data_IF_838730028410
#
_entry.id   IF_838730028410
#
_cell.length_a   1.000
_cell.length_b   1.000
_cell.length_c   1.000
_cell.angle_alpha   90.00
_cell.angle_beta   90.00
_cell.angle_gamma   90.00
#
_symmetry.space_group_name_H-M   'P 1'
#
loop_
_entity.id
_entity.type
_entity.pdbx_description
1 polymer ?
#
# COMPACT_ATOMS: atom_id res chain seq x y z
N UNK A 1 -19.48 16.57 -5.48
CA UNK A 1 -20.26 16.79 -5.62
C UNK A 1 -21.52 16.01 -6.54
N UNK A 2 -22.88 16.18 -6.97
CA UNK A 2 -23.60 15.41 -7.91
C UNK A 2 -24.48 16.02 -8.45
N UNK A 3 -24.90 17.34 -8.19
CA UNK A 3 -25.48 18.21 -8.90
C UNK A 3 -25.26 19.78 -8.38
N UNK A 4 -25.23 20.95 -9.28
CA UNK A 4 -25.37 22.39 -9.10
C UNK A 4 -26.21 23.06 -10.29
N UNK A 5 -26.87 23.95 -9.34
CA UNK A 5 -28.11 24.79 -10.10
C UNK A 5 -28.79 23.74 -11.24
N UNK A 6 -29.21 22.81 -10.41
CA UNK A 6 -30.31 22.10 -11.10
C UNK A 6 -29.75 21.36 -12.63
N UNK A 7 -28.56 21.12 -12.97
CA UNK A 7 -27.64 20.21 -13.99
C UNK A 7 -27.14 19.25 -13.13
N UNK A 8 -27.46 17.97 -13.38
CA UNK A 8 -27.06 16.88 -12.79
C UNK A 8 -25.37 16.67 -13.46
N UNK A 9 -25.00 16.13 -11.98
CA UNK A 9 -23.10 15.82 -12.59
C UNK A 9 -22.87 14.50 -12.16
N UNK A 10 -24.06 13.66 -12.06
CA UNK A 10 -23.44 12.44 -11.72
C UNK A 10 -22.70 11.17 -13.05
N UNK A 11 -22.45 11.37 -13.86
CA UNK A 11 -22.00 11.63 -14.98
C UNK A 11 -20.64 11.78 -15.48
N UNK A 12 -20.31 13.00 -14.93
CA UNK A 12 -19.12 13.18 -14.87
C UNK A 12 -18.07 12.79 -13.90
N UNK A 13 -17.09 12.38 -14.71
CA UNK A 13 -15.74 11.73 -13.80
C UNK A 13 -15.59 12.94 -12.30
N UNK A 14 -15.24 11.78 -11.16
CA UNK A 14 -14.73 12.04 -9.99
C UNK A 14 -13.80 14.09 -10.36
N UNK A 15 -12.77 13.65 -10.67
CA UNK A 15 -12.02 15.10 -11.34
C UNK A 15 -12.74 16.10 -11.67
N UNK A 16 -13.62 16.15 -12.90
CA UNK A 16 -14.49 17.03 -12.96
C UNK A 16 -15.04 17.37 -12.00
N UNK A 17 -16.05 17.04 -11.41
CA UNK A 17 -16.86 16.50 -10.55
C UNK A 17 -16.22 17.59 -8.84
N UNK A 18 -14.90 17.37 -8.93
CA UNK A 18 -13.81 17.46 -7.76
C UNK A 18 -13.49 19.49 -7.97
N UNK A 19 -13.75 19.76 -9.58
CA UNK A 19 -13.21 20.61 -10.18
C UNK A 19 -14.35 21.77 -10.08
N UNK A 20 -15.75 21.29 -10.47
CA UNK A 20 -16.81 22.08 -10.15
C UNK A 20 -17.24 22.70 -8.60
N UNK A 21 -16.64 21.63 -7.46
CA UNK A 21 -17.01 21.66 -6.40
C UNK A 21 -16.21 22.68 -5.55
N UNK A 22 -14.68 23.02 -5.83
CA UNK A 22 -13.62 23.57 -5.39
C UNK A 22 -13.74 24.91 -6.04
N UNK A 23 -14.77 25.38 -7.16
CA UNK A 23 -15.35 26.87 -7.79
C UNK A 23 -16.30 27.40 -6.81
N UNK A 24 -17.17 26.76 -5.53
CA UNK A 24 -18.12 26.94 -5.11
C UNK A 24 -17.31 27.25 -3.35
N UNK A 25 -18.04 28.75 -3.35
CA UNK A 25 -17.12 29.28 -2.22
C UNK A 25 -18.22 28.24 -1.09
N UNK A 26 -18.14 27.53 -0.28
CA UNK A 26 -19.04 27.20 0.88
C UNK A 26 -18.69 28.17 2.00
N UNK A 27 -19.83 28.58 2.72
CA UNK A 27 -19.91 29.06 3.67
C UNK A 27 -19.74 28.28 5.07
N UNK A 28 -19.19 28.80 6.28
CA UNK A 28 -19.08 27.78 7.43
C UNK A 28 -19.89 27.18 8.23
N UNK A 29 -20.01 25.72 8.68
CA UNK A 29 -18.89 25.67 8.94
C UNK A 29 -18.31 23.79 8.20
N UNK A 30 -18.39 24.15 7.00
CA UNK A 30 -18.37 22.53 5.81
C UNK A 30 -16.53 22.93 5.55
N UNK A 31 -16.02 21.56 5.95
CA UNK A 31 -14.74 20.90 5.49
C UNK A 31 -14.72 20.36 4.02
N UNK A 32 -14.04 20.55 3.34
CA UNK A 32 -12.94 19.59 2.33
C UNK A 32 -12.60 18.90 2.28
N UNK A 33 -12.94 17.46 1.49
CA UNK A 33 -12.04 16.58 1.73
C UNK A 33 -10.73 16.45 0.55
N UNK A 34 -10.01 17.21 1.39
CA UNK A 34 -8.91 16.97 -0.13
C UNK A 34 -7.84 15.62 -0.25
N UNK A 35 -7.56 15.31 -1.34
CA UNK A 35 -6.94 13.96 -1.48
C UNK A 35 -5.65 14.06 -0.92
N UNK A 36 -5.32 12.84 -0.20
CA UNK A 36 -4.22 12.83 0.46
C UNK A 36 -3.20 12.31 -0.12
N UNK A 37 -1.85 13.11 -0.56
CA UNK A 37 -0.90 12.55 -1.24
C UNK A 37 -0.20 11.63 -0.51
N UNK A 38 1.19 11.25 -1.29
CA UNK A 38 1.83 10.34 -0.37
C UNK A 38 1.56 8.74 -1.00
N UNK A 39 2.05 8.18 -0.86
CA UNK A 39 2.12 6.36 -1.00
C UNK A 39 1.08 5.70 -0.05
N UNK A 40 0.49 4.62 -0.29
CA UNK A 40 -0.09 3.76 0.35
C UNK A 40 0.18 3.22 1.65
N UNK A 41 1.94 2.92 2.20
CA UNK A 41 1.99 2.84 2.97
C UNK A 41 2.08 3.91 4.16
N UNK A 42 2.51 5.52 3.85
CA UNK A 42 2.59 6.15 4.52
C UNK A 42 1.34 6.64 5.03
N UNK A 43 0.08 6.37 4.15
CA UNK A 43 -1.18 7.56 4.08
C UNK A 43 -1.89 5.63 5.60
N UNK A 44 -1.34 4.69 5.56
CA UNK A 44 -1.96 3.37 6.46
C UNK A 44 -1.29 3.99 7.39
N UNK A 45 0.11 4.01 7.46
CA UNK A 45 0.81 4.52 9.04
C UNK A 45 -0.20 5.74 9.92
N UNK A 46 -0.54 6.75 8.63
CA UNK A 46 -0.92 7.87 9.32
C UNK A 46 -2.22 7.78 9.83
N UNK A 47 -3.05 7.01 9.21
CA UNK A 47 -4.79 6.31 9.35
C UNK A 47 -4.55 5.51 10.73
N UNK A 48 -3.77 4.28 10.93
CA UNK A 48 -2.85 3.65 11.95
C UNK A 48 -2.91 4.48 13.07
N UNK A 49 -1.86 5.69 12.97
CA UNK A 49 -1.88 6.52 14.56
C UNK A 49 -2.54 7.62 14.54
N UNK A 50 -3.59 8.06 14.11
CA UNK A 50 -4.74 8.51 14.17
C UNK A 50 -6.14 7.96 14.48
N UNK A 51 -5.53 6.92 14.59
CA UNK A 51 -7.00 5.78 15.35
C UNK A 51 -8.29 5.99 13.60
N UNK A 52 -7.78 5.95 12.52
CA UNK A 52 -8.78 6.26 11.98
C UNK A 52 -9.82 4.82 11.18
N UNK A 53 -11.27 4.28 10.90
CA UNK A 53 -11.49 3.46 10.36
C UNK A 53 -10.48 2.84 9.19
N UNK A 54 -9.94 3.87 8.69
CA UNK A 54 -9.25 3.16 7.21
C UNK A 54 -9.32 4.46 5.94
N UNK A 55 -9.09 4.32 4.55
CA UNK A 55 -9.01 4.91 3.57
C UNK A 55 -10.12 4.39 2.55
N UNK A 56 -10.45 5.53 1.99
CA UNK A 56 -11.51 5.06 0.94
C UNK A 56 -10.46 5.48 0.01
N UNK A 57 -10.35 4.98 -1.27
CA UNK A 57 -9.47 5.14 -2.56
C UNK A 57 -10.71 5.80 -3.63
N UNK A 58 -10.72 6.54 -4.31
CA UNK A 58 -11.50 6.60 -5.09
C UNK A 58 -10.84 7.18 -6.59
N UNK A 59 -11.28 6.20 -8.17
CA UNK A 59 -10.81 6.32 -9.30
C UNK A 59 -10.83 7.87 -9.61
N UNK A 60 -10.09 8.80 -10.29
CA UNK A 60 -10.58 10.39 -10.44
C UNK A 60 -11.34 10.40 -11.77
N UNK A 61 -11.26 9.19 -12.59
CA UNK A 61 -12.10 9.25 -14.03
C UNK A 61 -13.88 8.17 -13.91
N UNK A 62 -13.66 7.70 -12.05
CA UNK A 62 -15.11 7.30 -11.66
C UNK A 62 -16.41 8.41 -11.99
N UNK A 63 -17.21 7.78 -12.82
CA UNK A 63 -19.16 7.92 -12.44
C UNK A 63 -19.07 7.64 -10.94
N UNK A 64 -20.01 8.55 -10.54
CA UNK A 64 -21.08 8.19 -9.96
C UNK A 64 -22.29 7.31 -10.30
N UNK A 65 -22.37 6.08 -9.31
CA UNK A 65 -23.47 5.30 -9.79
C UNK A 65 -24.41 4.71 -8.40
N UNK A 66 -25.47 5.58 -8.25
CA UNK A 66 -26.35 5.51 -7.27
C UNK A 66 -27.05 4.17 -7.33
N UNK A 67 -26.88 3.91 -5.78
CA UNK A 67 -27.55 2.42 -5.56
C UNK A 67 -26.51 0.99 -6.35
N UNK A 68 -24.98 1.31 -6.76
CA UNK A 68 -24.11 0.25 -6.82
C UNK A 68 -23.19 0.34 -6.42
N UNK A 69 -22.07 -1.00 -6.05
CA UNK A 69 -21.12 -1.43 -5.70
C UNK A 69 -20.04 -1.17 -6.96
N UNK A 70 -19.60 0.48 -6.78
CA UNK A 70 -18.71 1.16 -8.01
C UNK A 70 -17.53 0.34 -7.49
N UNK A 71 -16.68 -0.26 -8.72
CA UNK A 71 -15.31 -0.43 -8.74
C UNK A 71 -14.38 0.23 -8.27
N UNK A 72 -14.66 1.76 -9.00
CA UNK A 72 -13.84 2.52 -8.62
C UNK A 72 -13.83 3.55 -6.99
N UNK A 73 -14.29 2.90 -6.39
CA UNK A 73 -14.30 3.09 -4.93
C UNK A 73 -14.27 2.37 -3.80
N UNK A 74 -13.07 1.99 -3.43
CA UNK A 74 -12.19 0.76 -2.78
C UNK A 74 -12.09 1.52 -1.36
N UNK A 75 -12.74 1.20 -0.38
CA UNK A 75 -12.75 0.61 1.07
C UNK A 75 -11.31 0.31 1.42
N UNK A 76 -10.53 0.26 1.93
CA UNK A 76 -9.54 -0.08 2.92
C UNK A 76 -9.12 -0.39 4.59
N UNK A 77 -10.21 -0.97 5.67
CA UNK A 77 -10.21 -0.63 6.77
C UNK A 77 -9.05 -1.13 6.97
N UNK A 78 -8.03 -0.12 8.07
CA UNK A 78 -7.19 -0.25 9.05
C UNK A 78 -7.68 -1.91 10.16
N UNK A 79 -7.40 -2.73 10.05
CA UNK A 79 -7.42 -4.27 10.71
C UNK A 79 -6.05 -4.05 11.50
N UNK A 80 -6.72 -4.27 12.80
CA UNK A 80 -5.45 -4.88 14.00
C UNK A 80 -5.39 -6.80 13.36
N UNK A 81 -4.21 -6.67 12.89
CA UNK A 81 -3.96 -8.29 12.73
C UNK A 81 -4.87 -9.08 14.05
N UNK A 82 -5.57 -10.02 13.33
CA UNK A 82 -6.76 -10.61 13.94
C UNK A 82 -5.46 -11.73 15.16
N UNK A 83 -5.64 -11.37 16.55
CA UNK A 83 -5.13 -12.25 17.27
C UNK A 83 -5.00 -13.55 17.22
N UNK A 84 -3.99 -14.55 16.24
CA UNK A 84 -4.25 -15.54 16.10
C UNK A 84 -5.06 -16.23 17.74
N UNK A 85 -5.69 -16.60 17.76
CA UNK A 85 -5.92 -17.52 19.15
C UNK A 85 -4.99 -19.03 18.57
N UNK A 86 -4.23 -19.37 18.78
CA UNK A 86 -3.66 -21.35 18.32
C UNK A 86 -4.72 -21.71 19.29
N UNK A 87 -5.60 -22.19 18.31
CA UNK A 87 -6.41 -23.57 18.51
C UNK A 87 -5.30 -24.62 18.41
N UNK A 88 -5.57 -25.34 19.43
CA UNK A 88 -4.79 -26.30 19.96
C UNK A 88 -5.23 -27.58 18.90
N UNK A 89 -4.37 -27.60 18.14
CA UNK A 89 -4.90 -28.73 17.45
C UNK A 89 -4.63 -30.26 18.02
N UNK A 90 -5.73 -30.49 18.97
CA UNK A 90 -5.83 -31.79 19.24
C UNK A 90 -5.34 -32.97 18.17
N UNK A 91 -4.28 -33.33 18.10
CA UNK A 91 -4.23 -34.31 16.95
C UNK A 91 -4.90 -35.49 17.56
N UNK A 92 -6.07 -35.71 16.65
CA UNK A 92 -6.18 -37.63 17.19
C UNK A 92 -5.28 -38.41 16.77
N UNK A 93 -4.56 -39.04 17.94
CA UNK A 93 -3.76 -39.83 17.69
C UNK A 93 -4.08 -41.13 17.05
N UNK A 94 -3.66 -41.04 15.78
CA UNK A 94 -4.42 -42.00 14.70
C UNK A 94 -3.17 -43.05 14.78
N UNK A 95 -3.88 -44.07 15.57
CA UNK A 95 -3.31 -45.50 16.64
C UNK A 95 -2.97 -45.91 15.04
N UNK A 96 -1.25 -45.49 14.20
CA UNK A 96 -1.13 -46.76 13.27
C UNK A 96 -0.66 -47.70 14.12
N UNK A 97 -1.25 -48.59 14.26
CA UNK A 97 -0.58 -50.10 14.26
C UNK A 97 0.09 -50.45 13.84
N UNK A 98 1.37 -49.87 13.68
CA UNK A 98 3.00 -50.56 13.12
C UNK A 98 3.08 -52.12 13.51
N UNK A 99 2.46 -53.15 12.23
CA UNK A 99 3.16 -54.29 12.55
C UNK A 99 4.52 -54.51 12.40
N UNK A 100 5.32 -54.81 13.62
CA UNK A 100 6.40 -55.57 14.33
C UNK A 100 7.53 -56.39 12.78
N UNK A 101 8.18 -56.07 11.89
CA UNK A 101 9.06 -56.92 11.16
C UNK A 101 10.45 -56.07 11.31
N UNK A 102 11.28 -56.69 12.67
CA UNK A 102 12.31 -56.95 12.90
C UNK A 102 13.34 -56.92 11.03
N UNK A 103 14.04 -55.54 10.73
CA UNK A 103 14.93 -56.25 10.23
C UNK A 103 16.42 -55.64 10.80
N UNK A 104 16.95 -56.27 11.77
CA UNK A 104 17.91 -56.03 12.13
C UNK A 104 19.09 -55.81 10.98
N UNK A 105 19.91 -54.73 10.94
CA UNK A 105 20.81 -54.28 10.07
C UNK A 105 21.58 -53.48 11.18
N UNK A 106 22.69 -54.65 11.09
CA UNK A 106 24.13 -54.62 11.67
C UNK A 106 24.90 -53.68 11.81
N UNK A 107 25.62 -53.20 13.19
CA UNK A 107 26.37 -51.97 12.90
C UNK A 107 27.39 -52.52 12.56
N UNK A 108 28.66 -51.05 12.65
CA UNK A 108 29.67 -51.03 12.27
C UNK A 108 30.03 -50.51 10.99
N UNK A 109 30.41 -49.55 10.06
CA UNK A 109 31.52 -48.81 11.30
C UNK A 109 32.09 -47.15 11.34
N UNK A 110 32.85 -47.43 12.39
CA UNK A 110 32.90 -45.97 12.62
C UNK A 110 34.26 -45.35 11.56
N UNK A 111 33.98 -43.93 11.25
CA UNK A 111 34.69 -43.00 10.41
C UNK A 111 35.34 -42.11 11.31
N UNK A 112 36.54 -41.89 12.25
CA UNK A 112 37.20 -41.29 13.09
C UNK A 112 38.01 -39.91 12.13
N UNK A 113 37.40 -38.50 13.10
CA UNK A 113 38.43 -37.44 12.33
C UNK A 113 39.42 -37.49 11.38
N UNK A 114 39.27 -36.59 10.50
CA UNK A 114 40.39 -35.90 10.24
C UNK A 114 39.27 -34.25 9.11
N UNK A 115 39.93 -33.06 9.91
CA UNK A 115 40.70 -32.46 9.79
C UNK A 115 40.77 -30.97 8.86
N UNK A 116 39.79 -30.12 10.55
CA UNK A 116 39.70 -28.84 9.69
C UNK A 116 40.69 -27.73 10.05
N UNK A 117 41.92 -27.89 8.89
CA UNK A 117 42.29 -26.96 8.61
C UNK A 117 41.98 -25.40 8.91
N UNK A 118 42.67 -24.44 9.80
CA UNK A 118 42.00 -23.01 9.90
C UNK A 118 41.74 -22.21 8.67
N UNK A 119 41.84 -21.29 8.89
CA UNK A 119 41.43 -20.08 8.02
C UNK A 119 39.95 -18.78 8.67
N UNK A 120 40.87 -18.18 9.60
CA UNK A 120 40.76 -17.10 10.10
C UNK A 120 41.55 -15.85 9.13
N UNK A 121 40.89 -15.00 8.19
CA UNK A 121 40.92 -13.37 8.27
C UNK A 121 40.28 -13.12 8.15
N UNK A 122 39.62 -11.87 9.18
CA UNK A 122 39.13 -10.86 9.00
C UNK A 122 39.73 -9.75 7.40
N UNK A 123 38.46 -8.87 7.28
CA UNK A 123 39.05 -7.56 6.69
C UNK A 123 38.76 -7.74 5.01
N UNK A 124 37.49 -7.40 4.44
CA UNK A 124 37.30 -6.45 3.62
C UNK A 124 35.49 -5.65 3.79
N UNK A 125 35.73 -4.69 4.22
CA UNK A 125 35.55 -3.59 4.22
C UNK A 125 35.17 -2.97 2.57
N UNK A 126 33.88 -1.85 2.11
CA UNK A 126 33.72 -1.34 1.30
C UNK A 126 33.33 -1.56 0.00
N UNK A 127 31.92 -1.51 -0.57
CA UNK A 127 31.61 -0.47 -1.15
C UNK A 127 30.26 -0.88 -1.95
N UNK A 128 29.53 0.07 -1.64
CA UNK A 128 27.89 -0.26 -2.58
C UNK A 128 28.65 0.27 -3.88
N UNK A 129 27.83 -0.66 -4.95
CA UNK A 129 28.02 -0.01 -6.68
C UNK A 129 26.48 0.70 -6.75
N UNK A 130 26.11 1.34 -7.41
CA UNK A 130 24.85 1.94 -7.61
C UNK A 130 24.32 1.61 -8.87
N UNK A 131 22.67 1.26 -9.41
CA UNK A 131 22.42 0.60 -9.88
C UNK A 131 21.12 1.70 -11.24
N UNK A 132 21.74 2.12 -11.41
CA UNK A 132 21.34 3.14 -13.03
C UNK A 132 20.20 3.61 -12.74
N UNK A 133 20.05 4.52 -12.80
CA UNK A 133 19.03 5.41 -13.59
C UNK A 133 18.42 4.34 -15.16
N UNK A 134 16.60 4.71 -14.99
CA UNK A 134 15.76 4.76 -16.18
C UNK A 134 15.34 6.18 -16.42
N UNK A 135 15.19 6.36 -17.34
CA UNK A 135 14.52 7.29 -18.01
C UNK A 135 13.41 7.76 -17.22
N UNK A 136 12.87 8.97 -17.25
CA UNK A 136 13.04 10.26 -17.84
C UNK A 136 11.60 10.47 -18.35
N UNK A 137 10.69 11.12 -17.73
CA UNK A 137 9.71 11.92 -17.72
C UNK A 137 9.37 13.28 -17.48
N UNK A 138 9.80 13.96 -18.17
CA UNK A 138 9.92 15.83 -18.19
C UNK A 138 8.42 16.32 -17.63
N UNK A 139 8.19 16.41 -16.70
CA UNK A 139 6.87 18.02 -15.95
C UNK A 139 7.47 18.90 -17.27
N UNK A 140 7.16 19.32 -17.83
CA UNK A 140 6.79 20.70 -18.08
C UNK A 140 6.56 21.46 -17.03
N UNK A 141 7.31 22.58 -16.16
CA UNK A 141 6.98 23.58 -15.61
C UNK A 141 6.41 24.84 -16.69
N UNK A 142 5.31 25.31 -16.22
CA UNK A 142 4.64 26.59 -16.47
C UNK A 142 4.95 27.77 -15.95
N UNK A 143 6.12 28.45 -16.07
CA UNK A 143 6.23 29.36 -15.85
C UNK A 143 5.22 30.62 -15.91
N UNK A 144 4.65 31.18 -14.76
CA UNK A 144 3.94 32.58 -15.27
C UNK A 144 4.56 33.47 -15.77
N UNK A 145 4.05 34.11 -17.03
CA UNK A 145 4.99 35.12 -17.87
C UNK A 145 4.37 36.45 -16.87
N UNK A 146 5.60 37.01 -16.02
CA UNK A 146 5.49 38.68 -15.83
C UNK A 146 5.28 39.21 -17.16
N UNK A 147 4.19 39.57 -16.86
CA UNK A 147 4.00 41.65 -18.01
C UNK A 147 3.73 42.27 -17.07
N UNK A 148 4.70 43.19 -16.77
CA UNK A 148 4.99 44.48 -15.84
C UNK A 148 4.44 45.38 -16.87
N UNK A 149 3.32 46.49 -15.79
CA UNK A 149 3.41 47.87 -15.85
C UNK A 149 3.36 48.23 -17.18
N UNK A 150 2.20 49.48 -17.47
CA UNK A 150 2.57 50.97 -17.68
C UNK A 150 1.19 51.51 -18.60
N UNK A 151 0.56 51.72 -18.32
CA UNK A 151 0.54 53.69 -18.37
C UNK A 151 -0.63 53.94 -18.14
N UNK A 152 -0.18 55.67 -17.03
CA UNK A 152 -1.41 56.66 -16.79
C UNK A 152 -1.94 57.14 -18.59
N UNK A 153 -3.29 57.67 -18.09
CA UNK A 153 -3.44 58.86 -19.32
C UNK A 153 -5.56 58.58 -19.20
#
# INVERSE_FOLDING_TARGET
MLALKGRDLTWRPLAERRQVLSQISLHLPLLLSEPLPGTVEHLTAAVRRLRLEGIVAKRLDSRYEPGKRSEGWVKSPIREPARVRHRRICARRADVRLPARRLLCRARAAVRREGAGGLDPTLASSDPRPNRAARGGAVSVCEPTQSEEGSVG
#
